data_IF_249232451053
#
_entry.id   IF_249232451053
#
_cell.length_a   1.000
_cell.length_b   1.000
_cell.length_c   1.000
_cell.angle_alpha   90.00
_cell.angle_beta   90.00
_cell.angle_gamma   90.00
#
_symmetry.space_group_name_H-M   'P 1'
#
loop_
_entity.id
_entity.type
_entity.pdbx_description
1 polymer ?
#
# COMPACT_ATOMS: atom_id res chain seq x y z
N UNK A 1 16.31 -10.07 39.90
CA UNK A 1 16.68 -9.83 38.54
C UNK A 1 14.93 -9.33 37.80
N UNK A 2 14.81 -8.12 37.98
CA UNK A 2 13.62 -7.72 37.56
C UNK A 2 13.73 -7.94 36.18
N UNK A 3 13.39 -8.92 35.02
CA UNK A 3 13.00 -8.26 33.68
C UNK A 3 11.45 -7.85 33.49
N UNK A 4 12.49 -6.74 32.70
CA UNK A 4 11.15 -5.66 32.42
C UNK A 4 10.76 -6.08 31.22
N UNK A 5 9.74 -6.84 30.88
CA UNK A 5 8.45 -7.20 29.59
C UNK A 5 7.63 -5.69 29.56
N UNK A 6 8.56 -5.19 28.82
CA UNK A 6 8.18 -4.35 27.73
C UNK A 6 6.66 -4.95 27.18
N UNK A 7 5.82 -4.81 27.56
CA UNK A 7 4.66 -5.42 26.77
C UNK A 7 4.62 -4.14 25.68
N UNK A 8 4.87 -4.61 24.33
CA UNK A 8 4.88 -3.57 23.50
C UNK A 8 2.95 -3.68 23.45
N UNK A 9 2.90 -2.56 23.45
CA UNK A 9 1.09 -2.12 22.92
C UNK A 9 0.59 -2.93 21.84
N UNK A 10 0.32 -3.54 21.25
CA UNK A 10 -0.16 -4.01 19.68
C UNK A 10 -1.19 -2.80 19.57
N UNK A 11 -0.76 -1.65 18.63
CA UNK A 11 -1.72 -1.02 18.16
C UNK A 11 -2.76 -1.57 17.01
N UNK A 12 -4.13 -2.21 17.69
CA UNK A 12 -5.03 -2.33 16.74
C UNK A 12 -5.66 -1.59 16.18
N UNK A 13 -5.22 -1.02 15.12
CA UNK A 13 -5.59 -0.37 13.94
C UNK A 13 -6.75 -0.70 13.62
N UNK A 14 -7.87 -0.08 12.88
CA UNK A 14 -8.81 0.00 12.14
C UNK A 14 -8.33 -0.58 10.87
N UNK A 15 -8.03 -1.35 10.72
CA UNK A 15 -7.79 -1.67 9.28
C UNK A 15 -8.57 -1.61 8.21
N UNK A 16 -8.19 -0.59 7.31
CA UNK A 16 -9.08 -0.52 5.63
C UNK A 16 -8.49 -2.10 5.37
N UNK A 17 -9.83 -2.62 4.66
CA UNK A 17 -9.32 -3.94 3.89
C UNK A 17 -9.51 -3.75 2.27
N UNK A 18 -8.06 -3.60 1.82
CA UNK A 18 -7.63 -3.27 0.65
C UNK A 18 -8.50 -3.83 -0.60
N UNK A 19 -8.32 -5.46 -0.02
CA UNK A 19 -9.35 -5.93 -0.98
C UNK A 19 -11.21 -5.89 -1.56
N UNK A 20 -11.36 -5.45 -0.19
CA UNK A 20 -12.79 -4.78 -0.20
C UNK A 20 -12.93 -3.59 -1.06
N UNK A 21 -12.16 -2.57 -0.89
CA UNK A 21 -11.92 -1.67 -1.24
C UNK A 21 -11.73 -1.61 -2.77
N UNK A 22 -10.56 -2.85 -3.19
CA UNK A 22 -10.16 -3.19 -4.55
C UNK A 22 -11.93 -3.09 -5.49
N UNK A 23 -12.81 -3.91 -4.62
CA UNK A 23 -14.10 -4.60 -5.91
C UNK A 23 -14.82 -3.17 -5.50
N UNK A 24 -14.91 -2.39 -4.62
CA UNK A 24 -15.93 -0.96 -4.92
C UNK A 24 -15.43 0.31 -5.65
N UNK A 25 -13.90 0.34 -5.57
CA UNK A 25 -13.26 1.18 -6.34
C UNK A 25 -12.69 0.78 -7.98
N UNK A 26 -13.08 0.39 -8.67
CA UNK A 26 -12.78 0.48 -10.39
C UNK A 26 -12.02 1.38 -11.18
N UNK A 27 -12.93 2.82 -10.61
CA UNK A 27 -12.30 4.13 -11.20
C UNK A 27 -11.40 4.80 -10.53
N UNK A 28 -10.31 4.22 -9.36
CA UNK A 28 -9.35 4.95 -8.73
C UNK A 28 -8.49 5.41 -9.36
N UNK A 29 -7.86 6.67 -9.82
CA UNK A 29 -7.16 7.29 -10.31
C UNK A 29 -5.95 8.30 -9.33
N UNK A 30 -6.05 8.29 -8.04
CA UNK A 30 -5.15 8.57 -7.40
C UNK A 30 -4.79 8.05 -6.09
N UNK A 31 -3.79 7.04 -5.47
CA UNK A 31 -3.69 6.65 -4.12
C UNK A 31 -2.65 7.10 -3.49
N UNK A 32 -2.86 7.70 -2.29
CA UNK A 32 -2.06 8.08 -1.51
C UNK A 32 -2.12 7.11 0.18
N UNK A 33 -0.81 6.46 -0.09
CA UNK A 33 -1.02 5.47 1.71
C UNK A 33 0.20 5.80 2.31
N UNK A 34 0.23 7.01 2.11
CA UNK A 34 1.90 7.90 2.61
C UNK A 34 1.71 7.74 4.20
N UNK A 35 3.41 6.94 4.97
CA UNK A 35 3.17 6.91 6.29
C UNK A 35 2.54 5.45 6.77
N UNK A 36 2.23 4.41 6.00
CA UNK A 36 1.19 3.29 5.89
C UNK A 36 2.33 2.07 6.77
N UNK A 37 2.09 1.69 7.64
CA UNK A 37 3.12 0.70 8.20
C UNK A 37 2.71 -0.48 7.60
N UNK A 38 1.22 -1.17 7.46
CA UNK A 38 0.99 -2.14 7.35
C UNK A 38 1.01 -2.00 5.57
N UNK A 39 1.10 -1.49 4.96
CA UNK A 39 0.84 -1.50 3.17
C UNK A 39 1.95 -2.40 2.96
N UNK A 40 1.93 -3.62 2.47
CA UNK A 40 3.09 -4.03 1.80
C UNK A 40 3.12 -4.42 0.04
N UNK A 41 3.57 -5.00 -0.27
CA UNK A 41 3.45 -5.24 -1.99
C UNK A 41 2.11 -5.85 -2.32
N UNK A 42 1.63 -6.74 -1.45
CA UNK A 42 0.26 -7.26 -1.76
C UNK A 42 -0.78 -6.42 -1.78
N UNK A 43 -1.14 -5.47 -1.00
CA UNK A 43 -1.87 -4.51 -1.09
C UNK A 43 -1.17 -3.49 -2.65
N UNK A 44 -0.25 -3.25 -2.97
CA UNK A 44 0.11 -2.92 -4.41
C UNK A 44 -0.28 -3.39 -5.49
N UNK A 45 -0.30 -4.59 -5.00
CA UNK A 45 -0.74 -5.49 -6.15
C UNK A 45 -2.17 -5.94 -6.37
N UNK A 46 -3.21 -5.40 -5.83
CA UNK A 46 -4.65 -5.68 -5.52
C UNK A 46 -4.88 -3.94 -6.16
N UNK A 47 -4.40 -3.19 -5.49
CA UNK A 47 -4.78 -1.99 -6.55
C UNK A 47 -4.44 -2.00 -7.58
N UNK A 48 -2.93 -2.62 -8.30
CA UNK A 48 -2.95 -2.82 -9.94
C UNK A 48 -3.94 -3.95 -10.70
N UNK A 49 -4.89 -4.68 -10.24
CA UNK A 49 -5.27 -5.53 -10.43
C UNK A 49 -6.91 -4.95 -11.02
N UNK A 50 -7.08 -4.30 -9.96
CA UNK A 50 -8.81 -4.03 -9.90
C UNK A 50 -8.36 -2.02 -10.57
N UNK A 51 -7.85 -1.33 -10.27
CA UNK A 51 -7.34 0.30 -10.37
C UNK A 51 -6.40 0.72 -11.93
N UNK A 52 -7.41 -0.15 -12.95
CA UNK A 52 -6.27 0.20 -14.16
C UNK A 52 -6.52 1.19 -14.67
N UNK A 53 -6.89 2.40 -13.85
CA UNK A 53 -6.98 3.82 -14.61
C UNK A 53 -6.03 4.35 -13.14
N UNK A 54 -5.23 3.69 -12.85
CA UNK A 54 -4.68 4.22 -11.47
C UNK A 54 -3.44 5.78 -12.17
N UNK A 55 -3.26 6.57 -12.18
CA UNK A 55 -2.51 7.76 -12.44
C UNK A 55 -1.39 8.44 -11.50
N UNK A 56 -1.89 8.16 -10.53
CA UNK A 56 -0.68 8.61 -9.31
C UNK A 56 -0.83 7.12 -7.93
N UNK A 57 0.32 6.65 -7.74
CA UNK A 57 0.58 6.14 -6.67
C UNK A 57 1.27 6.82 -5.28
N UNK A 58 1.07 6.88 -3.99
CA UNK A 58 2.54 7.45 -3.32
C UNK A 58 1.95 6.55 -1.93
N UNK A 59 3.22 5.87 -1.85
CA UNK A 59 3.44 4.77 -0.86
C UNK A 59 4.55 5.14 0.24
N UNK A 60 5.05 6.62 0.15
CA UNK A 60 6.15 7.17 0.85
C UNK A 60 6.05 7.10 2.29
N UNK A 61 7.18 6.49 3.23
CA UNK A 61 7.27 6.13 4.31
C UNK A 61 6.52 4.63 4.45
N UNK A 62 6.02 4.08 3.82
CA UNK A 62 5.60 2.20 4.21
C UNK A 62 6.81 1.39 4.37
N UNK A 63 7.37 1.42 5.11
CA UNK A 63 8.53 0.14 5.52
C UNK A 63 8.14 -1.11 5.34
N UNK A 64 7.14 -1.45 5.10
CA UNK A 64 6.71 -3.07 4.15
C UNK A 64 6.71 -3.26 2.47
N UNK A 65 6.70 -2.01 2.15
CA UNK A 65 6.85 -2.05 0.21
C UNK A 65 8.36 -2.34 0.13
N UNK A 66 8.54 -3.78 -0.43
CA UNK A 66 9.92 -4.01 -0.99
C UNK A 66 10.07 -3.64 -2.56
N UNK A 67 8.95 -3.46 -3.44
CA UNK A 67 9.06 -3.26 -4.75
C UNK A 67 9.03 -4.25 -5.68
N UNK A 68 8.52 -5.75 -5.03
CA UNK A 68 8.20 -6.84 -5.91
C UNK A 68 7.43 -6.69 -6.72
N UNK A 69 6.54 -5.84 -6.65
CA UNK A 69 5.32 -5.86 -7.36
C UNK A 69 5.24 -4.74 -8.94
N UNK A 70 6.28 -4.08 -8.61
CA UNK A 70 6.19 -2.71 -9.43
C UNK A 70 6.01 -3.00 -11.11
N UNK A 71 6.92 -4.11 -11.11
CA UNK A 71 6.88 -4.69 -12.66
C UNK A 71 5.55 -4.86 -12.79
N UNK A 72 4.44 -5.65 -11.81
CA UNK A 72 3.31 -5.92 -12.16
C UNK A 72 2.20 -4.76 -12.35
N UNK A 73 2.60 -3.52 -11.49
CA UNK A 73 1.98 -2.40 -11.45
C UNK A 73 2.13 -1.51 -13.04
N UNK A 74 3.08 -1.31 -12.97
CA UNK A 74 3.81 -0.64 -14.71
C UNK A 74 2.90 -1.36 -16.11
N UNK A 75 3.29 -3.17 -16.18
CA UNK A 75 2.72 -3.72 -17.37
C UNK A 75 0.73 -3.19 -16.68
N UNK A 76 -0.01 -3.42 -15.89
CA UNK A 76 -1.11 -3.26 -15.56
C UNK A 76 -1.71 -1.76 -15.63
N UNK A 77 -1.18 -1.37 -14.58
CA UNK A 77 -1.75 0.45 -14.49
C UNK A 77 -1.19 1.68 -15.96
N UNK A 78 -1.07 0.90 -17.13
CA UNK A 78 -0.24 2.22 -18.32
C UNK A 78 -0.77 3.47 -17.96
N UNK A 79 -1.48 3.94 -17.26
CA UNK A 79 -2.37 5.46 -16.98
C UNK A 79 -1.20 5.71 -16.19
N UNK A 80 -0.57 5.24 -15.35
CA UNK A 80 0.05 5.67 -14.05
C UNK A 80 1.61 6.82 -14.62
N UNK A 81 1.62 7.87 -14.05
CA UNK A 81 2.46 9.03 -14.32
C UNK A 81 2.97 9.80 -13.02
N UNK A 82 2.60 8.73 -12.00
CA UNK A 82 3.67 9.43 -10.83
C UNK A 82 3.32 8.35 -9.99
N UNK A 83 4.66 7.81 -8.97
CA UNK A 83 4.93 6.74 -8.56
C UNK A 83 5.98 7.92 -6.84
N UNK A 84 5.36 7.95 -5.89
CA UNK A 84 6.26 8.02 -5.25
C UNK A 84 6.48 7.14 -3.87
N UNK A 85 7.98 6.98 -3.66
CA UNK A 85 8.04 5.83 -3.02
C UNK A 85 9.23 5.86 -2.16
N UNK A 86 8.92 7.26 -1.47
CA UNK A 86 10.69 7.74 -0.83
C UNK A 86 10.42 7.05 0.46
N UNK A 87 11.26 6.50 0.90
CA UNK A 87 11.54 5.80 2.53
C UNK A 87 10.76 4.64 3.03
N UNK A 88 10.61 4.04 1.43
CA UNK A 88 9.98 2.62 1.61
C UNK A 88 11.14 1.43 1.50
#
# INVERSE_FOLDING_TARGET
>A
TYEKVEEEEEEIYEVINVHKLKSATPNLRVINLYGINFVDDSHIDAFSSNCIQLECLAVNFCSKVTGSTMKTLFQRSRRLKCLLMQGT
#
